data_IF_375501569046
#
_entry.id   IF_375501569046
#
_cell.length_a   1.000
_cell.length_b   1.000
_cell.length_c   1.000
_cell.angle_alpha   90.00
_cell.angle_beta   90.00
_cell.angle_gamma   90.00
#
_symmetry.space_group_name_H-M   'P 1'
#
loop_
_entity.id
_entity.type
_entity.pdbx_description
1 polymer ?
#
# COMPACT_ATOMS: atom_id res chain seq x y z
N UNK A 1 39.79 -47.55 23.45
CA UNK A 1 39.90 -48.25 22.24
C UNK A 1 40.55 -47.32 21.27
N UNK A 2 42.46 -47.60 20.80
CA UNK A 2 42.64 -48.35 20.16
C UNK A 2 42.45 -48.15 18.10
N UNK A 3 43.54 -47.83 17.94
CA UNK A 3 44.15 -47.81 16.03
C UNK A 3 43.23 -47.19 15.30
N UNK A 4 44.19 -46.35 14.69
CA UNK A 4 44.49 -45.87 13.62
C UNK A 4 44.71 -47.01 12.29
N UNK A 5 44.05 -46.65 11.41
CA UNK A 5 44.01 -47.82 10.52
C UNK A 5 43.75 -47.73 8.71
N UNK A 6 43.60 -46.50 8.17
CA UNK A 6 43.97 -46.51 6.43
C UNK A 6 45.13 -47.28 6.27
N UNK A 7 45.17 -48.08 5.22
CA UNK A 7 46.04 -49.08 4.39
C UNK A 7 45.80 -48.09 3.62
N UNK A 8 47.60 -47.85 3.34
CA UNK A 8 48.40 -47.67 2.21
C UNK A 8 48.78 -48.61 1.37
N UNK A 9 48.53 -48.83 0.41
CA UNK A 9 49.39 -49.53 -0.47
C UNK A 9 50.67 -49.13 -0.99
N UNK A 10 51.80 -49.80 -0.15
CA UNK A 10 52.91 -49.84 -0.12
C UNK A 10 53.61 -50.00 -1.60
N UNK A 11 53.87 -49.20 -2.79
CA UNK A 11 54.57 -48.80 -3.64
C UNK A 11 55.97 -49.03 -3.42
N UNK A 12 56.55 -50.25 -3.82
CA UNK A 12 58.23 -50.72 -4.13
C UNK A 12 58.87 -49.60 -4.17
N UNK A 13 59.85 -49.51 -2.86
CA UNK A 13 61.12 -48.35 -3.62
C UNK A 13 61.79 -49.03 -4.69
N UNK A 14 62.19 -47.56 -5.59
CA UNK A 14 64.10 -47.76 -6.08
C UNK A 14 64.79 -46.57 -5.49
N UNK A 15 65.52 -47.33 -4.62
CA UNK A 15 66.87 -46.49 -4.33
C UNK A 15 67.40 -45.77 -5.69
N UNK A 16 67.88 -44.79 -5.81
CA UNK A 16 68.44 -44.19 -6.48
C UNK A 16 69.39 -42.61 -5.94
N UNK A 17 70.63 -42.89 -5.63
CA UNK A 17 71.45 -41.85 -5.63
C UNK A 17 71.23 -40.21 -5.03
N UNK A 18 71.96 -40.24 -3.91
CA UNK A 18 72.54 -39.11 -3.86
C UNK A 18 72.85 -38.19 -4.80
N UNK A 19 72.18 -37.35 -5.10
CA UNK A 19 72.71 -36.14 -6.19
C UNK A 19 72.19 -34.88 -5.72
N UNK A 20 72.98 -33.78 -5.04
CA UNK A 20 72.91 -33.24 -4.70
C UNK A 20 72.37 -31.88 -6.01
N UNK A 21 71.15 -31.87 -5.98
CA UNK A 21 70.65 -31.40 -7.39
C UNK A 21 70.45 -30.01 -6.74
N UNK A 22 71.17 -28.77 -7.05
CA UNK A 22 71.12 -27.55 -6.94
C UNK A 22 69.77 -26.96 -7.91
N UNK A 23 69.23 -26.12 -7.18
CA UNK A 23 67.87 -25.66 -7.79
C UNK A 23 68.93 -25.16 -9.42
N UNK A 24 68.40 -25.79 -10.40
CA UNK A 24 68.36 -25.21 -11.86
C UNK A 24 68.15 -24.13 -11.71
N UNK A 25 68.80 -23.47 -12.33
CA UNK A 25 68.49 -21.66 -12.61
C UNK A 25 67.10 -21.95 -13.36
N UNK A 26 66.41 -22.70 -14.13
CA UNK A 26 64.83 -22.99 -14.51
C UNK A 26 63.77 -22.95 -13.45
N UNK A 27 64.27 -24.09 -12.25
CA UNK A 27 62.84 -23.96 -10.98
C UNK A 27 62.76 -22.52 -10.46
N UNK A 28 64.29 -21.89 -10.31
CA UNK A 28 64.44 -20.73 -9.37
C UNK A 28 63.30 -19.03 -10.33
N UNK A 29 63.89 -19.16 -12.17
CA UNK A 29 62.42 -18.98 -12.21
C UNK A 29 61.06 -18.93 -12.69
N UNK A 30 61.30 -20.37 -12.36
CA UNK A 30 59.94 -20.81 -12.20
C UNK A 30 58.96 -20.41 -11.52
N UNK A 31 59.81 -20.21 -9.93
CA UNK A 31 59.28 -19.97 -8.52
C UNK A 31 58.98 -17.97 -8.51
N UNK A 32 59.27 -17.79 -9.13
CA UNK A 32 59.78 -16.12 -9.65
C UNK A 32 58.53 -15.59 -10.49
N UNK A 33 58.41 -16.56 -11.68
CA UNK A 33 56.84 -16.58 -12.49
C UNK A 33 55.97 -16.34 -11.49
N UNK A 34 55.97 -17.61 -11.04
CA UNK A 34 54.74 -18.00 -10.51
C UNK A 34 54.21 -17.63 -8.74
N UNK A 35 55.19 -16.61 -8.52
CA UNK A 35 55.38 -15.71 -7.58
C UNK A 35 54.57 -14.02 -7.74
N UNK A 36 55.28 -13.64 -9.46
CA UNK A 36 55.08 -12.64 -10.42
C UNK A 36 53.37 -13.14 -10.54
N UNK A 37 52.77 -14.18 -10.92
CA UNK A 37 51.52 -14.48 -11.25
C UNK A 37 50.63 -13.94 -10.16
N UNK A 38 50.96 -14.73 -9.16
CA UNK A 38 50.78 -14.49 -7.30
C UNK A 38 50.13 -12.99 -6.96
N UNK A 39 51.07 -12.61 -7.33
CA UNK A 39 50.70 -11.26 -6.97
C UNK A 39 50.00 -10.60 -8.55
N UNK A 40 50.26 -10.51 -9.36
CA UNK A 40 49.48 -10.03 -10.52
C UNK A 40 47.59 -10.52 -10.06
N UNK A 41 47.81 -11.72 -9.94
CA UNK A 41 45.98 -12.22 -9.56
C UNK A 41 45.99 -11.84 -8.08
N UNK A 42 46.17 -11.51 -7.28
CA UNK A 42 46.18 -10.60 -5.95
C UNK A 42 45.78 -9.39 -6.17
N UNK A 43 46.48 -8.57 -7.30
CA UNK A 43 46.09 -7.72 -7.58
C UNK A 43 44.55 -7.09 -7.91
N UNK A 44 44.17 -8.56 -9.11
CA UNK A 44 43.37 -8.30 -9.66
C UNK A 44 42.29 -8.55 -8.93
N UNK A 45 42.19 -9.60 -8.17
CA UNK A 45 41.20 -10.01 -6.95
C UNK A 45 41.24 -8.52 -6.01
N UNK A 46 41.96 -7.79 -5.93
CA UNK A 46 42.02 -6.50 -5.02
C UNK A 46 40.91 -5.66 -5.40
N UNK A 47 41.36 -5.12 -6.66
CA UNK A 47 40.96 -4.53 -7.45
C UNK A 47 39.07 -4.80 -7.77
N UNK A 48 39.30 -5.80 -7.66
CA UNK A 48 37.98 -6.90 -8.22
C UNK A 48 36.86 -6.20 -7.20
N UNK A 49 37.46 -6.43 -6.35
CA UNK A 49 36.62 -6.18 -4.62
C UNK A 49 35.93 -4.96 -4.22
N UNK A 50 37.09 -3.77 -4.73
CA UNK A 50 37.64 -2.41 -4.01
C UNK A 50 36.08 -2.09 -5.03
N UNK A 51 35.79 -2.43 -6.27
CA UNK A 51 35.06 -1.71 -7.20
C UNK A 51 33.77 -2.64 -6.95
N UNK A 52 33.61 -3.87 -6.67
CA UNK A 52 31.94 -4.75 -6.14
C UNK A 52 31.78 -3.82 -4.78
N UNK A 53 32.93 -3.12 -3.97
CA UNK A 53 32.49 -2.43 -2.55
C UNK A 53 31.95 -1.22 -3.20
N UNK A 54 32.62 -0.54 -3.82
CA UNK A 54 31.80 0.51 -4.64
C UNK A 54 30.26 0.48 -5.09
N UNK A 55 30.71 -0.88 -6.18
CA UNK A 55 28.65 -0.83 -6.86
C UNK A 55 28.09 -1.23 -5.75
N UNK A 56 28.04 -2.33 -4.66
CA UNK A 56 27.56 -2.23 -3.65
C UNK A 56 27.12 -1.04 -3.03
N UNK A 57 27.62 -0.14 -2.73
CA UNK A 57 27.67 1.16 -1.75
C UNK A 57 26.52 2.01 -2.81
N UNK A 58 27.04 2.01 -4.32
CA UNK A 58 26.11 2.83 -5.25
C UNK A 58 24.62 2.52 -5.12
N UNK A 59 24.25 1.30 -5.21
CA UNK A 59 22.83 0.22 -5.04
C UNK A 59 22.65 0.30 -4.29
N UNK A 60 23.20 0.64 -2.40
CA UNK A 60 22.41 0.62 -1.25
C UNK A 60 22.06 2.39 -1.22
N UNK A 61 23.06 3.41 -1.71
CA UNK A 61 22.66 4.83 -1.91
C UNK A 61 21.20 4.92 -2.85
N UNK A 62 21.06 3.87 -4.31
CA UNK A 62 19.94 4.25 -5.31
C UNK A 62 18.36 3.38 -4.55
N UNK A 63 18.79 2.27 -3.46
CA UNK A 63 18.23 1.89 -3.02
C UNK A 63 17.49 2.97 -1.54
N UNK A 64 18.37 3.42 -0.75
CA UNK A 64 17.95 4.00 -0.15
C UNK A 64 17.10 5.43 -0.39
N UNK A 65 17.30 6.21 -1.66
CA UNK A 65 17.03 7.47 -2.38
C UNK A 65 15.37 6.85 -3.03
N UNK A 66 15.28 5.53 -3.29
CA UNK A 66 14.14 4.77 -3.77
C UNK A 66 12.71 5.03 -2.78
N UNK A 67 13.25 4.16 -1.52
CA UNK A 67 12.82 4.45 -0.27
C UNK A 67 12.23 5.36 0.27
N UNK A 68 12.92 6.70 0.01
CA UNK A 68 12.83 8.14 0.52
C UNK A 68 11.30 8.71 -0.22
N UNK A 69 12.17 8.33 -1.82
CA UNK A 69 10.25 8.82 -2.65
C UNK A 69 9.37 8.21 -2.59
N UNK A 70 9.31 6.34 -2.42
CA UNK A 70 8.05 5.97 -1.86
C UNK A 70 7.39 6.23 -0.22
N UNK A 71 8.17 6.84 0.26
CA UNK A 71 7.80 7.11 2.11
C UNK A 71 6.79 8.46 1.43
N UNK A 72 7.22 9.55 0.51
CA UNK A 72 6.66 10.86 0.53
C UNK A 72 5.46 10.51 -0.63
N UNK A 73 6.07 9.67 -1.20
CA UNK A 73 4.34 9.52 -1.91
C UNK A 73 3.37 8.51 -1.53
N UNK A 74 3.55 7.89 -0.41
CA UNK A 74 3.00 6.88 0.16
C UNK A 74 2.44 8.28 1.55
N UNK A 75 3.07 8.75 1.70
CA UNK A 75 2.35 10.29 2.85
C UNK A 75 1.92 10.83 2.14
N UNK A 76 1.88 11.45 0.77
CA UNK A 76 1.10 12.79 0.06
C UNK A 76 -0.27 11.84 -0.22
N UNK A 77 -0.10 9.96 -0.78
CA UNK A 77 -1.15 9.55 -1.09
C UNK A 77 -2.55 8.94 0.37
N UNK A 78 -1.30 9.04 1.46
CA UNK A 78 -2.15 9.34 2.32
C UNK A 78 -3.35 10.09 2.93
N UNK A 79 -2.42 11.44 2.86
CA UNK A 79 -2.83 12.88 3.33
C UNK A 79 -3.71 13.04 1.97
N UNK A 80 -4.29 12.83 1.00
CA UNK A 80 -5.16 13.07 -0.21
C UNK A 80 -6.17 11.85 0.29
N UNK A 81 -5.95 10.79 0.56
CA UNK A 81 -6.95 9.74 1.38
C UNK A 81 -7.94 10.57 2.06
N UNK A 82 -6.93 11.16 3.23
CA UNK A 82 -7.48 11.47 4.54
C UNK A 82 -8.65 12.93 3.66
N UNK A 83 -7.97 13.49 3.03
CA UNK A 83 -8.86 14.43 2.88
C UNK A 83 -10.40 14.46 1.76
N UNK A 84 -10.05 13.24 1.16
CA UNK A 84 -11.04 12.92 0.22
C UNK A 84 -12.12 12.41 1.56
N UNK A 85 -11.85 11.41 2.16
CA UNK A 85 -12.81 10.58 3.28
C UNK A 85 -13.37 11.89 4.16
N UNK A 86 -12.48 13.29 4.49
CA UNK A 86 -13.70 14.28 4.98
C UNK A 86 -14.43 14.51 4.81
N UNK A 87 -14.36 14.87 2.90
CA UNK A 87 -14.98 15.69 2.17
C UNK A 87 -16.26 14.77 2.06
N UNK A 88 -16.26 13.17 1.64
CA UNK A 88 -17.57 12.51 1.91
C UNK A 88 -17.97 12.39 3.35
N UNK A 89 -17.43 12.58 3.99
CA UNK A 89 -17.80 12.33 5.87
C UNK A 89 -19.32 13.75 5.84
N UNK A 90 -18.75 14.76 5.04
CA UNK A 90 -19.02 15.91 5.27
C UNK A 90 -20.49 15.85 4.38
N UNK A 91 -20.58 15.23 3.12
CA UNK A 91 -21.54 14.96 2.61
C UNK A 91 -22.70 14.28 2.74
N UNK A 92 -22.42 12.43 3.59
CA UNK A 92 -23.30 11.97 3.76
C UNK A 92 -23.75 12.97 5.10
N UNK A 93 -23.45 14.24 5.91
CA UNK A 93 -23.74 14.28 6.96
C UNK A 93 -24.90 15.18 6.49
N UNK A 94 -24.40 16.15 5.38
CA UNK A 94 -25.89 17.01 4.76
C UNK A 94 -26.59 16.55 3.88
N UNK A 95 -27.04 14.70 3.56
CA UNK A 95 -27.57 14.75 2.58
C UNK A 95 -28.04 14.17 4.32
N UNK A 96 -27.75 13.36 4.98
CA UNK A 96 -28.90 13.09 5.79
C UNK A 96 -29.53 14.15 6.94
N UNK A 97 -29.26 15.52 6.77
CA UNK A 97 -30.06 16.49 6.52
C UNK A 97 -31.18 16.99 6.35
N UNK A 98 -30.53 16.43 4.78
CA UNK A 98 -31.69 17.16 3.82
C UNK A 98 -33.03 16.10 3.98
N UNK A 99 -32.24 14.79 3.82
CA UNK A 99 -33.63 14.01 4.16
C UNK A 99 -34.69 13.99 5.40
N UNK A 100 -33.78 14.16 6.57
CA UNK A 100 -34.63 14.73 7.64
C UNK A 100 -35.79 15.75 7.83
N UNK A 101 -34.53 17.01 7.21
CA UNK A 101 -35.75 17.94 6.89
C UNK A 101 -36.66 17.75 5.64
N UNK A 102 -36.63 17.12 4.82
CA UNK A 102 -37.51 16.13 3.52
C UNK A 102 -38.54 15.39 4.10
N UNK A 103 -38.48 14.46 5.13
CA UNK A 103 -39.15 13.49 5.78
C UNK A 103 -39.96 14.33 6.96
N UNK A 104 -39.57 15.44 7.60
CA UNK A 104 -40.35 16.48 8.37
C UNK A 104 -41.18 16.83 7.53
N UNK A 105 -40.78 17.72 6.37
CA UNK A 105 -41.75 18.66 5.71
C UNK A 105 -42.92 17.54 4.92
N UNK A 106 -42.80 16.68 4.49
CA UNK A 106 -43.58 15.42 4.18
C UNK A 106 -44.68 15.13 4.88
N UNK A 107 -44.01 15.00 6.58
CA UNK A 107 -45.29 14.30 7.51
C UNK A 107 -46.17 15.12 7.82
N UNK A 108 -45.38 16.92 7.51
CA UNK A 108 -46.44 17.76 7.65
C UNK A 108 -47.50 18.00 7.20
N UNK A 109 -46.90 17.74 5.36
CA UNK A 109 -47.71 17.85 4.38
C UNK A 109 -48.90 17.26 4.32
N UNK A 110 -48.27 15.49 4.97
CA UNK A 110 -49.51 14.77 4.73
C UNK A 110 -50.72 14.49 6.25
N UNK A 111 -50.11 14.99 7.31
CA UNK A 111 -50.76 15.47 8.32
C UNK A 111 -51.79 16.82 8.10
N UNK A 112 -51.35 17.90 7.41
CA UNK A 112 -52.21 19.06 6.48
C UNK A 112 -53.33 18.58 5.93
N UNK A 113 -52.84 17.67 4.72
CA UNK A 113 -53.39 16.72 3.57
C UNK A 113 -54.65 16.11 4.15
N UNK A 114 -54.31 15.50 5.38
CA UNK A 114 -55.42 14.45 6.25
C UNK A 114 -56.34 16.01 7.11
N UNK A 115 -55.93 16.58 7.47
CA UNK A 115 -56.83 17.82 7.88
C UNK A 115 -57.76 18.14 7.23
N UNK A 116 -57.38 18.97 6.11
CA UNK A 116 -57.94 19.52 5.31
C UNK A 116 -58.95 18.48 4.38
N UNK A 117 -58.75 17.07 3.89
CA UNK A 117 -59.27 16.24 3.77
C UNK A 117 -60.80 15.92 4.87
N UNK A 118 -60.42 16.02 5.94
CA UNK A 118 -61.28 15.43 7.24
C UNK A 118 -62.42 17.02 7.30
N UNK A 119 -61.65 17.98 7.26
CA UNK A 119 -62.84 19.49 7.12
C UNK A 119 -63.47 19.58 5.99
N UNK A 120 -63.09 19.60 4.95
CA UNK A 120 -63.66 19.16 3.76
C UNK A 120 -65.14 18.00 3.75
N UNK A 121 -65.06 16.83 4.25
CA UNK A 121 -66.30 15.68 4.32
C UNK A 121 -66.89 16.47 5.15
N UNK A 122 -66.82 17.02 6.58
CA UNK A 122 -67.48 17.52 7.44
C UNK A 122 -68.34 18.70 6.70
N UNK A 123 -67.92 19.46 6.42
CA UNK A 123 -68.74 20.64 5.48
C UNK A 123 -69.49 20.27 4.44
N UNK A 124 -69.08 19.24 3.59
CA UNK A 124 -70.11 18.81 2.40
C UNK A 124 -71.26 17.84 3.25
N UNK A 125 -70.90 16.97 4.43
CA UNK A 125 -71.96 16.51 5.24
C UNK A 125 -72.80 17.56 5.73
N UNK A 126 -72.87 18.70 6.35
CA UNK A 126 -73.40 20.18 6.57
C UNK A 126 -74.35 20.59 5.25
N UNK A 127 -72.99 20.63 4.23
CA UNK A 127 -74.16 21.11 2.80
C UNK A 127 -75.50 20.33 2.48
N UNK A 128 -74.80 18.56 2.59
CA UNK A 128 -75.93 17.78 2.11
C UNK A 128 -77.13 17.90 3.13
N UNK A 129 -76.87 18.32 4.97
CA UNK A 129 -78.24 18.49 5.27
C UNK A 129 -78.61 19.60 5.59
N UNK A 130 -78.11 20.58 4.77
CA UNK A 130 -78.63 22.09 4.82
C UNK A 130 -78.62 22.97 5.78
N UNK A 131 -77.17 22.80 6.67
CA UNK A 131 -76.84 23.14 8.04
C UNK A 131 -75.60 24.30 7.48
N UNK A 132 -75.26 24.23 6.93
CA UNK A 132 -74.38 24.80 6.27
C UNK A 132 -74.03 26.23 6.37
N UNK A 133 -73.03 26.94 7.12
CA UNK A 133 -73.11 28.62 7.02
C UNK A 133 -72.05 29.14 5.47
N UNK A 134 -72.49 30.26 5.41
CA UNK A 134 -71.97 30.92 4.11
C UNK A 134 -70.41 31.04 4.37
N UNK A 135 -69.65 31.05 5.30
CA UNK A 135 -68.48 31.42 5.82
C UNK A 135 -67.37 30.03 5.58
N UNK A 136 -68.96 28.48 6.17
CA UNK A 136 -68.05 27.27 5.81
C UNK A 136 -68.23 26.89 4.27
N UNK A 137 -69.48 26.95 3.59
CA UNK A 137 -69.03 27.33 1.81
C UNK A 137 -67.84 27.83 1.59
N UNK A 138 -67.49 29.44 2.16
CA UNK A 138 -66.51 30.17 1.04
C UNK A 138 -65.27 29.46 1.49
N UNK A 139 -65.03 28.79 2.68
CA UNK A 139 -63.77 27.53 3.01
C UNK A 139 -63.70 26.39 2.61
N UNK A 140 -64.97 25.89 2.34
CA UNK A 140 -64.55 24.54 1.11
C UNK A 140 -64.32 25.13 -0.15
N UNK A 141 -64.61 26.19 -0.52
CA UNK A 141 -64.70 26.64 -1.94
C UNK A 141 -62.87 27.00 -1.94
N UNK A 142 -62.38 27.11 -0.53
CA UNK A 142 -61.15 27.68 -0.90
C UNK A 142 -60.51 26.77 -0.50
N UNK A 143 -60.59 25.54 -0.02
CA UNK A 143 -60.12 24.21 0.53
C UNK A 143 -59.91 23.41 -0.90
N UNK A 144 -60.81 23.30 -1.71
CA UNK A 144 -60.66 22.83 -3.73
C UNK A 144 -59.69 23.77 -4.48
N UNK A 145 -59.53 24.73 -4.28
CA UNK A 145 -58.66 25.63 -5.13
C UNK A 145 -56.99 25.75 -4.73
N UNK A 146 -56.72 25.28 -3.54
CA UNK A 146 -54.95 25.14 -3.00
C UNK A 146 -54.81 23.86 -2.30
#
# INVERSE_FOLDING_TARGET
MKSTGSKTPAKKGDGKNSGNKGMSSGDITKLGLGAAQGVVELGSNLTSLLNEKEKTKQVYIEANKTVKISEHELEKSGNELKKAIKVEDTKLQELANEMKVNESSHDQWTMDFEERAKTMAEIRIKVANGTVTPAELELLNNLHMK
#
